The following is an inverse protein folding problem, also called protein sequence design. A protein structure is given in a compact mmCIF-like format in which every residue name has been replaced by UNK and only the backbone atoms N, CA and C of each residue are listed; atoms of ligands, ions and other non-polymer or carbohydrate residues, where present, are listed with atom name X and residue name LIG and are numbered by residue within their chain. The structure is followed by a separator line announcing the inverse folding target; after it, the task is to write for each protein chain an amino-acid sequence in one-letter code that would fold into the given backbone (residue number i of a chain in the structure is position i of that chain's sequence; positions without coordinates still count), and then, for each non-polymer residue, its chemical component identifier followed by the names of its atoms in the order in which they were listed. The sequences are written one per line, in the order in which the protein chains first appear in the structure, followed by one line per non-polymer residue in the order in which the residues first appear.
data_IF_241325196943
#
_entry.id   IF_241325196943
#
_cell.length_a   1.000
_cell.length_b   1.000
_cell.length_c   1.000
_cell.angle_alpha   90.00
_cell.angle_beta   90.00
_cell.angle_gamma   90.00
#
_symmetry.space_group_name_H-M   'P 1'
#
loop_
_entity.id
_entity.type
_entity.pdbx_description
1 polymer ?
#
# COMPACT_ATOMS: atom_id res chain seq x y z
N UNK A 1 15.23 22.15 -4.39
CA UNK A 1 15.86 22.22 -3.69
C UNK A 1 15.69 20.47 -3.07
N UNK A 2 16.08 19.45 -1.98
CA UNK A 2 16.02 18.28 -2.31
C UNK A 2 14.70 18.10 -0.47
N UNK A 3 13.86 18.12 -1.26
CA UNK A 3 12.47 17.25 -0.04
C UNK A 3 12.62 16.10 0.92
N UNK A 4 12.48 16.13 1.85
CA UNK A 4 12.09 14.88 2.57
C UNK A 4 10.66 14.54 2.84
N UNK A 5 10.58 13.39 1.78
CA UNK A 5 9.13 12.44 2.28
C UNK A 5 9.11 11.32 3.24
N UNK A 6 7.89 11.65 4.24
CA UNK A 6 8.10 10.63 5.17
C UNK A 6 6.51 9.42 4.90
N UNK A 7 6.95 8.28 4.62
CA UNK A 7 5.46 7.74 4.41
C UNK A 7 4.90 6.66 5.55
N UNK A 8 4.03 7.37 6.13
CA UNK A 8 3.19 7.32 7.53
C UNK A 8 2.69 6.25 7.42
N UNK A 9 2.29 5.75 6.41
CA UNK A 9 1.41 4.28 6.32
C UNK A 9 0.96 3.49 5.41
N UNK A 10 0.89 2.29 5.36
CA UNK A 10 0.22 1.58 3.75
C UNK A 10 -0.90 0.72 4.62
N UNK A 11 -2.02 0.85 3.85
CA UNK A 11 -3.16 -0.10 4.16
C UNK A 11 -3.35 -1.19 3.26
N UNK A 12 -3.17 -2.66 3.33
CA UNK A 12 -3.55 -3.53 2.92
C UNK A 12 -4.94 -4.00 2.44
N UNK A 13 -5.63 -3.69 1.05
CA UNK A 13 -6.77 -3.76 0.68
C UNK A 13 -7.12 -4.98 0.05
N UNK A 14 -7.16 -6.76 0.61
CA UNK A 14 -7.14 -7.83 -0.56
C UNK A 14 -8.31 -7.94 -0.20
N UNK A 15 -8.95 -8.57 -1.95
CA UNK A 15 -10.42 -9.12 -1.75
C UNK A 15 -10.06 -10.93 -1.27
N UNK A 16 -11.27 -11.46 -0.89
CA UNK A 16 -11.26 -12.55 -0.75
C UNK A 16 -11.80 -13.22 -2.46
N UNK A 17 -10.65 -14.25 -2.63
CA UNK A 17 -10.54 -15.38 -3.26
C UNK A 17 -11.89 -16.32 -3.56
N UNK A 18 -12.31 -16.43 -2.43
CA UNK A 18 -13.68 -17.12 -2.67
C UNK A 18 -14.73 -16.80 -3.26
N UNK A 19 -15.24 -15.42 -2.89
CA UNK A 19 -16.03 -14.29 -3.45
C UNK A 19 -16.25 -14.32 -5.16
N UNK A 20 -17.02 -14.40 -5.64
CA UNK A 20 -17.02 -14.57 -7.00
C UNK A 20 -17.50 -12.33 -7.49
N UNK A 21 -17.16 -11.66 -6.66
CA UNK A 21 -17.86 -10.48 -6.98
C UNK A 21 -16.72 -9.61 -7.41
N UNK A 22 -17.08 -8.77 -8.83
CA UNK A 22 -16.11 -7.74 -9.68
C UNK A 22 -16.16 -6.60 -8.38
N UNK A 23 -14.57 -6.80 -7.93
CA UNK A 23 -14.13 -5.63 -7.10
C UNK A 23 -13.68 -4.54 -7.63
N UNK A 24 -13.30 -4.76 -9.10
CA UNK A 24 -12.06 -3.86 -9.67
C UNK A 24 -13.49 -2.19 -9.86
N UNK A 25 -14.58 -2.46 -10.42
CA UNK A 25 -15.47 -1.47 -10.63
C UNK A 25 -15.55 -0.59 -9.01
N UNK A 26 -15.83 -1.57 -8.12
CA UNK A 26 -16.19 -0.82 -7.00
C UNK A 26 -15.20 -0.55 -6.00
N UNK A 27 -14.05 -0.96 -5.64
CA UNK A 27 -12.57 -0.30 -5.25
C UNK A 27 -12.49 0.93 -5.77
N UNK A 28 -12.55 0.71 -7.66
CA UNK A 28 -12.14 2.13 -8.01
C UNK A 28 -13.15 3.02 -7.75
N UNK A 29 -14.44 2.86 -8.18
CA UNK A 29 -15.16 3.58 -7.69
C UNK A 29 -15.52 4.13 -6.14
N UNK A 30 -15.41 3.34 -5.20
CA UNK A 30 -15.31 3.68 -4.01
C UNK A 30 -13.75 4.21 -3.40
N UNK A 31 -12.75 3.94 -4.09
CA UNK A 31 -11.21 4.36 -3.64
C UNK A 31 -11.76 5.97 -4.63
N UNK A 32 -11.71 6.28 -5.60
CA UNK A 32 -11.65 7.68 -6.24
C UNK A 32 -11.84 8.26 -5.74
N UNK A 33 -13.04 8.92 -5.03
CA UNK A 33 -13.35 9.57 -3.72
C UNK A 33 -12.66 9.73 -2.81
N UNK A 34 -11.79 8.75 -1.87
CA UNK A 34 -10.86 8.63 -0.78
C UNK A 34 -9.40 9.04 -1.02
N UNK A 35 -8.85 8.97 -2.26
CA UNK A 35 -7.33 9.05 -2.79
C UNK A 35 -6.82 10.28 -1.68
N UNK A 36 -7.72 10.81 -1.05
CA UNK A 36 -7.22 12.14 -0.49
C UNK A 36 -7.29 12.39 0.93
N UNK A 37 -8.09 11.12 1.48
CA UNK A 37 -8.16 10.82 3.10
C UNK A 37 -7.19 9.98 4.20
N UNK A 38 -6.34 10.30 5.37
CA UNK A 38 -5.69 9.33 5.67
C UNK A 38 -6.30 8.45 5.98
N UNK A 39 -5.46 7.31 6.50
CA UNK A 39 -5.70 5.75 6.12
C UNK A 39 -6.88 5.29 7.21
N UNK A 40 -6.60 5.86 8.73
CA UNK A 40 -7.75 5.39 9.18
C UNK A 40 -9.38 6.22 8.77
N UNK A 41 -9.40 7.33 8.04
CA UNK A 41 -10.59 7.55 7.51
C UNK A 41 -11.15 6.69 6.29
N UNK A 42 -10.03 6.10 5.54
CA UNK A 42 -10.36 5.24 4.58
C UNK A 42 -10.99 4.02 5.05
N UNK A 43 -9.72 3.47 5.64
CA UNK A 43 -10.58 2.23 6.23
C UNK A 43 -12.11 2.41 7.09
N UNK A 44 -12.48 3.34 7.95
CA UNK A 44 -13.92 3.80 8.23
C UNK A 44 -14.68 4.02 7.20
N UNK A 45 -14.79 4.63 5.70
CA UNK A 45 -15.12 4.67 4.85
C UNK A 45 -15.45 3.31 4.26
N UNK A 46 -14.82 2.32 4.06
CA UNK A 46 -14.09 1.19 3.30
C UNK A 46 -15.30 0.17 3.80
N UNK A 47 -15.13 0.16 5.44
CA UNK A 47 -15.89 -0.38 6.31
C UNK A 47 -17.47 -0.49 6.34
N UNK A 48 -17.50 0.93 6.71
CA UNK A 48 -19.24 1.54 5.80
C UNK A 48 -19.85 1.32 5.27
N UNK A 49 -19.09 0.77 4.08
CA UNK A 49 -19.86 -0.15 2.84
C UNK A 49 -20.17 -1.45 2.80
N UNK A 50 -21.19 -1.77 3.13
CA UNK A 50 -21.37 -3.26 3.80
C UNK A 50 -20.67 -4.07 2.98
N UNK A 51 -21.06 -4.30 1.62
CA UNK A 51 -19.92 -4.76 -0.12
C UNK A 51 -19.00 -5.19 0.65
N UNK A 52 -18.29 -4.08 0.40
CA UNK A 52 -16.76 -4.07 0.98
C UNK A 52 -16.12 -4.02 2.00
N UNK A 53 -16.66 -3.83 3.10
CA UNK A 53 -16.60 -4.60 4.30
C UNK A 53 -16.29 -6.00 4.59
N UNK A 54 -17.65 -6.48 3.55
CA UNK A 54 -17.73 -8.14 3.87
C UNK A 54 -16.81 -8.72 3.26
N UNK A 55 -16.16 -7.98 1.83
CA UNK A 55 -15.34 -9.00 1.08
C UNK A 55 -13.98 -8.44 1.64
N UNK A 56 -13.25 -7.07 2.30
CA UNK A 56 -12.35 -7.56 3.15
C UNK A 56 -12.13 -8.18 4.30
N UNK A 57 -13.53 -8.47 5.14
CA UNK A 57 -13.56 -9.15 6.32
C UNK A 57 -13.22 -10.64 5.83
N UNK A 58 -14.08 -10.96 4.83
CA UNK A 58 -13.84 -12.54 4.04
C UNK A 58 -12.32 -12.39 3.55
N UNK A 59 -11.46 -11.75 3.39
CA UNK A 59 -9.61 -11.79 2.80
C UNK A 59 -9.15 -12.35 4.11
N UNK A 60 -9.72 -11.64 5.76
CA UNK A 60 -8.77 -12.45 6.81
C UNK A 60 -8.59 -13.56 7.17
N UNK A 61 -9.27 -14.22 6.28
CA UNK A 61 -9.21 -15.71 6.76
C UNK A 61 -8.22 -16.33 5.58
N UNK A 62 -7.61 -15.73 4.74
CA UNK A 62 -6.74 -15.68 3.73
C UNK A 62 -5.39 -15.36 4.20
N UNK A 63 -4.38 -15.94 3.30
CA UNK A 63 -2.75 -16.03 3.75
C UNK A 63 -2.46 -14.38 3.88
N UNK A 64 -1.68 -13.91 4.74
CA UNK A 64 -1.00 -12.57 5.01
C UNK A 64 0.01 -12.53 3.59
N UNK A 65 0.18 -11.24 3.44
CA UNK A 65 1.55 -11.07 2.29
C UNK A 65 2.50 -10.64 3.78
N UNK A 66 4.12 -11.21 3.26
CA UNK A 66 4.95 -10.88 3.69
C UNK A 66 5.27 -9.92 3.04
N UNK A 67 5.06 -8.53 3.83
CA UNK A 67 5.22 -7.10 2.92
C UNK A 67 6.73 -6.47 3.93
N UNK A 68 7.17 -6.54 2.47
CA UNK A 68 8.40 -5.22 2.40
C UNK A 68 8.33 -4.27 1.13
N UNK A 69 9.43 -2.80 1.54
CA UNK A 69 9.51 -2.00 0.52
C UNK A 69 10.77 -1.51 0.38
N UNK A 70 11.03 -1.15 -0.51
CA UNK A 70 12.74 -0.67 -1.46
C UNK A 70 12.63 0.41 -1.81
N UNK A 71 13.47 1.12 -1.86
CA UNK A 71 13.46 2.58 -3.05
C UNK A 71 14.30 2.12 -4.32
N UNK A 72 14.77 1.07 -4.62
CA UNK A 72 15.05 0.69 -5.84
C UNK A 72 14.51 -0.64 -6.46
N UNK A 73 14.53 -0.40 -7.88
CA UNK A 73 13.38 -1.50 -8.61
C UNK A 73 13.41 -3.28 -8.53
N UNK A 74 14.40 -3.67 -7.54
CA UNK A 74 14.71 -5.44 -7.40
C UNK A 74 14.37 -5.16 -5.98
N UNK A 75 13.74 -6.73 -6.18
CA UNK A 75 13.31 -7.51 -5.19
C UNK A 75 14.45 -7.89 -4.52
N UNK A 76 13.78 -8.55 -3.35
CA UNK A 76 14.75 -8.66 -1.81
C UNK A 76 14.55 -8.02 -1.00
N UNK A 77 14.56 -8.62 0.56
CA UNK A 77 14.36 -8.50 1.82
C UNK A 77 15.34 -7.40 2.22
N UNK A 78 17.02 -7.68 1.72
CA UNK A 78 17.93 -7.14 1.69
C UNK A 78 18.16 -6.34 1.48
N UNK A 79 17.47 -5.85 0.09
CA UNK A 79 17.02 -4.35 -0.38
C UNK A 79 16.00 -3.68 0.16
N UNK A 80 15.24 -4.02 1.40
CA UNK A 80 14.38 -3.23 2.01
C UNK A 80 14.85 -2.09 3.00
N UNK A 81 14.01 -0.76 2.73
CA UNK A 81 14.34 0.23 3.39
C UNK A 81 13.31 0.13 4.62
N UNK A 82 12.25 -1.06 4.60
CA UNK A 82 11.34 -1.13 5.53
C UNK A 82 10.69 -3.05 5.53
N UNK A 83 10.71 -3.39 6.75
CA UNK A 83 10.81 -3.01 8.22
C UNK A 83 12.60 -2.93 8.38
N UNK A 84 13.70 -3.18 7.06
CA UNK A 84 14.71 -3.67 7.54
C UNK A 84 15.46 -4.83 6.49
N UNK A 85 16.33 -5.33 7.25
CA UNK A 85 16.60 -6.80 6.18
C UNK A 85 15.32 -7.90 6.07
N UNK A 86 14.09 -7.71 6.62
CA UNK A 86 13.12 -8.66 6.68
C UNK A 86 11.97 -8.47 5.92
N UNK A 87 10.52 -9.15 6.57
CA UNK A 87 9.29 -8.41 5.71
C UNK A 87 8.08 -8.57 7.32
N UNK A 88 7.32 -7.88 6.91
CA UNK A 88 6.15 -7.89 7.73
C UNK A 88 4.91 -8.41 7.67
N UNK A 89 4.42 -9.34 8.05
CA UNK A 89 3.27 -9.93 7.92
C UNK A 89 1.61 -9.26 7.74
N UNK A 90 1.30 -8.84 6.83
CA UNK A 90 0.17 -8.31 6.49
C UNK A 90 -1.23 -8.91 6.17
N UNK A 91 -2.02 -8.69 7.14
CA UNK A 91 -3.44 -9.49 6.90
C UNK A 91 -4.05 -8.76 6.04
N UNK A 92 -5.45 -8.60 5.33
CA UNK A 92 -6.44 -8.09 4.51
C UNK A 92 -6.84 -6.70 5.42
N UNK A 93 -6.77 -5.74 5.00
CA UNK A 93 -7.43 -4.24 5.66
C UNK A 93 -6.70 -4.03 6.95
N UNK A 94 -5.15 -4.47 7.46
CA UNK A 94 -4.12 -4.30 7.92
C UNK A 94 -3.47 -2.73 7.69
N UNK A 95 -3.78 -1.60 9.00
CA UNK A 95 -3.26 -0.19 8.89
C UNK A 95 -1.57 -1.02 9.49
N UNK A 96 -0.54 -0.34 8.49
CA UNK A 96 0.87 -0.54 9.17
C UNK A 96 1.56 0.53 8.69
N UNK A 97 2.19 1.26 9.91
CA UNK A 97 2.98 2.28 10.23
C UNK A 97 3.94 1.99 9.93
N UNK A 98 4.70 2.81 8.55
CA UNK A 98 6.07 3.20 8.42
C UNK A 98 6.88 3.80 8.88
N UNK A 99 6.62 4.87 8.73
CA UNK A 99 7.23 6.08 9.79
C UNK A 99 8.65 5.99 8.96
N UNK A 100 8.64 5.87 7.85
CA UNK A 100 10.15 6.03 6.50
C UNK A 100 10.27 7.23 6.29
N UNK A 101 11.41 7.67 6.41
CA UNK A 101 12.06 8.81 5.65
C UNK A 101 13.07 8.94 4.32
N UNK A 102 12.61 9.55 3.42
CA UNK A 102 13.09 9.09 1.72
C UNK A 102 13.55 10.33 1.64
N UNK A 103 14.50 10.11 0.87
CA UNK A 103 15.30 12.01 0.30
C UNK A 103 14.52 11.78 -0.89
N UNK A 104 13.69 12.99 -1.42
CA UNK A 104 12.58 13.31 -3.03
C UNK A 104 13.73 14.22 -3.13
N UNK A 105 14.67 14.17 -4.21
CA UNK A 105 15.25 14.65 -5.12
C UNK A 105 14.95 14.59 -6.79
N UNK A 106 13.90 16.15 -6.61
CA UNK A 106 12.93 15.82 -7.88
C UNK A 106 12.06 14.33 -7.96
N UNK A 107 12.39 13.08 -7.68
CA UNK A 107 11.22 11.79 -7.22
C UNK A 107 12.32 11.08 -6.87
N UNK A 108 11.35 10.45 -5.84
CA UNK A 108 11.76 9.19 -5.00
C UNK A 108 10.57 8.56 -5.52
N UNK A 109 10.53 6.96 -6.38
CA UNK A 109 9.69 5.82 -6.68
C UNK A 109 10.32 4.52 -5.26
N UNK A 110 8.71 3.85 -4.75
CA UNK A 110 8.78 3.10 -3.25
C UNK A 110 8.45 2.27 -4.00
N UNK A 111 9.01 0.93 -3.64
CA UNK A 111 8.13 -0.37 -4.35
C UNK A 111 7.85 -1.11 -2.94
N UNK A 112 6.99 -1.69 -3.46
CA UNK A 112 6.05 -2.47 -2.24
C UNK A 112 5.98 -4.20 -2.38
N UNK A 113 6.73 -5.32 -2.15
CA UNK A 113 7.07 -6.28 -2.24
C UNK A 113 6.30 -7.35 -1.61
N UNK A 114 5.83 -8.77 -1.86
CA UNK A 114 5.20 -9.53 -1.25
C UNK A 114 6.41 -10.78 -1.41
N UNK A 115 7.42 -11.19 -0.38
CA UNK A 115 8.76 -12.38 -0.42
C UNK A 115 7.60 -13.46 -0.65
N UNK A 116 8.23 -14.42 -1.28
CA UNK A 116 7.91 -15.48 -1.47
C UNK A 116 9.27 -16.43 -1.24
N UNK A 117 8.52 -17.52 -0.35
CA UNK A 117 9.88 -18.35 0.41
C UNK A 117 10.33 -19.34 -1.04
N UNK A 118 9.08 -19.55 -2.05
CA UNK A 118 9.99 -20.66 -3.03
C UNK A 118 9.45 -20.23 -4.74
N UNK A 119 9.18 -19.05 -4.82
CA UNK A 119 9.00 -18.04 -6.42
C UNK A 119 9.79 -16.90 -6.08
N UNK A 120 9.71 -16.27 -7.01
CA UNK A 120 10.35 -14.49 -6.84
C UNK A 120 9.35 -14.01 -6.52
N UNK A 121 9.86 -12.74 -5.47
CA UNK A 121 9.05 -12.03 -4.83
C UNK A 121 8.30 -11.41 -5.87
N UNK A 122 7.23 -10.95 -5.65
CA UNK A 122 5.46 -10.63 -6.38
C UNK A 122 5.55 -9.30 -6.02
N UNK A 123 5.75 -8.02 -7.21
CA UNK A 123 5.80 -6.64 -7.51
C UNK A 123 4.38 -6.28 -6.61
N UNK A 124 3.86 -5.81 -5.60
CA UNK A 124 2.40 -5.41 -5.51
C UNK A 124 2.49 -3.90 -6.45
N UNK A 125 3.05 -2.80 -5.93
CA UNK A 125 3.35 -1.92 -6.98
C UNK A 125 4.60 -0.85 -6.35
N UNK A 126 4.53 0.00 -7.38
CA UNK A 126 5.42 1.14 -7.36
C UNK A 126 5.04 2.44 -6.87
N UNK A 127 5.16 3.58 -5.78
CA UNK A 127 4.31 4.89 -6.10
C UNK A 127 5.49 5.39 -6.18
N UNK A 128 5.71 6.73 -7.17
CA UNK A 128 6.21 7.70 -7.06
C UNK A 128 5.60 9.48 -6.29
N UNK A 129 6.73 8.84 -5.47
CA UNK A 129 6.63 10.64 -4.79
C UNK A 129 7.53 11.82 -5.26
N UNK A 130 7.28 13.00 -5.35
CA UNK A 130 7.33 13.77 -6.01
C UNK A 130 8.18 15.37 -5.13
N UNK A 131 9.16 15.52 -5.19
CA UNK A 131 9.65 16.98 -4.57
C UNK A 131 8.29 18.20 -4.79
N UNK A 132 8.12 18.29 -6.05
CA UNK A 132 6.52 19.40 -6.48
C UNK A 132 5.30 19.09 -5.28
N UNK A 133 5.44 17.95 -4.61
CA UNK A 133 4.23 17.44 -4.12
C UNK A 133 4.08 18.51 -1.90
N UNK A 134 5.77 19.07 -2.14
CA UNK A 134 5.91 19.41 -0.81
C UNK A 134 5.01 20.65 -0.16
N UNK A 135 4.99 20.63 1.10
CA UNK A 135 3.97 22.06 1.83
C UNK A 135 2.49 21.56 1.49
N UNK A 136 2.44 20.18 0.57
CA UNK A 136 0.54 19.76 0.02
C UNK A 136 0.28 18.53 1.60
N UNK A 137 1.09 19.21 2.65
CA UNK A 137 0.26 18.07 3.92
C UNK A 137 -0.06 16.80 3.85
N UNK A 138 -0.68 16.01 4.19
CA UNK A 138 -0.95 14.72 3.94
C UNK A 138 -1.12 14.13 2.79
N UNK A 139 -0.80 13.37 2.57
CA UNK A 139 -1.09 12.98 1.15
C UNK A 139 -1.33 11.33 0.99
N UNK A 140 -1.88 11.43 -0.21
CA UNK A 140 -1.96 8.99 -0.71
C UNK A 140 -2.52 9.03 -1.86
N UNK A 141 -1.57 7.84 -2.47
CA UNK A 141 -1.67 7.72 -3.25
C UNK A 141 -2.05 5.78 -3.40
N UNK A 142 -2.97 5.40 -4.33
CA UNK A 142 -3.99 3.89 -4.47
C UNK A 142 -2.65 3.42 -5.35
N UNK A 143 -2.53 2.06 -4.95
CA UNK A 143 -1.70 0.89 -5.96
C UNK A 143 -2.44 0.12 -5.81
N UNK A 144 -2.18 -0.77 -6.78
CA UNK A 144 -3.02 -2.24 -7.25
C UNK A 144 -1.97 -3.44 -7.69
N UNK A 145 -2.23 -4.40 -7.34
CA UNK A 145 -1.35 -5.54 -8.15
C UNK A 145 -2.35 -6.56 -8.30
N UNK A 146 -2.42 -6.43 -9.87
CA UNK A 146 -3.27 -7.93 -10.46
C UNK A 146 -2.69 -8.87 -10.22
N UNK A 147 -1.32 -9.61 -9.76
CA UNK A 147 -0.96 -10.68 -9.20
C UNK A 147 -1.33 -11.16 -7.99
N UNK A 148 -1.27 -10.08 -6.94
CA UNK A 148 -1.91 -10.49 -5.63
C UNK A 148 -2.91 -10.11 -5.56
N UNK A 149 -4.06 -9.94 -6.93
CA UNK A 149 -5.49 -8.88 -6.39
C UNK A 149 -5.68 -8.26 -4.92
N UNK A 150 -4.76 -6.93 -4.94
CA UNK A 150 -4.31 -7.14 -3.73
C UNK A 150 -4.36 -4.97 -4.25
N UNK A 151 -5.21 -4.49 -3.57
CA UNK A 151 -4.57 -3.05 -3.55
C UNK A 151 -3.98 -2.38 -1.81
N UNK A 152 -3.16 -1.39 -2.19
CA UNK A 152 -2.39 -0.76 -1.79
C UNK A 152 -2.69 0.63 -1.85
N UNK A 153 -3.09 1.57 0.13
CA UNK A 153 -3.08 2.27 0.05
C UNK A 153 -1.35 3.10 0.75
N UNK A 154 -1.34 4.26 0.19
CA UNK A 154 -0.14 5.06 0.56
C UNK A 154 -0.60 6.08 1.43
N UNK A 155 -0.69 6.39 2.54
CA UNK A 155 -0.45 7.71 3.11
C UNK A 155 1.08 7.82 3.72
N UNK A 156 1.31 9.57 3.07
CA UNK A 156 2.98 10.36 3.04
C UNK A 156 2.61 11.35 3.26
N UNK A 157 4.10 12.41 3.47
CA UNK A 157 3.91 13.68 3.42
C UNK A 157 5.33 14.29 2.64
N UNK A 158 5.49 15.44 2.17
CA UNK A 158 6.54 15.43 1.63
C UNK A 158 7.05 17.08 2.23
N UNK A 159 7.85 17.18 3.25
CA UNK A 159 8.56 18.63 4.16
C UNK A 159 9.56 18.88 3.16
#
# INVERSE_FOLDING_TARGET
MTATSTIDEIVRLRRSTSTGFPLSGVIDSVLQPVSNLPGTALVRQLTGNQDVGQTIQSALDEEPADLYVTTDPHAGADHAVWPGDSTFSAAAGAQIPLGIQLTADGSQEVFAWDQDDVSADDLLRSVTISEDEQGGGSLSKLAHSEEERSYYYVQYHVD
#
